data_IF_918375113452
#
_entry.id   IF_918375113452
#
_cell.length_a   1.000
_cell.length_b   1.000
_cell.length_c   1.000
_cell.angle_alpha   90.00
_cell.angle_beta   90.00
_cell.angle_gamma   90.00
#
_symmetry.space_group_name_H-M   'P 1'
#
loop_
_entity.id
_entity.type
_entity.pdbx_description
1 polymer ?
#
# COMPACT_ATOMS: atom_id res chain seq x y z
N UNK A 1 -12.82 83.46 80.97
CA UNK A 1 -13.57 84.78 80.44
C UNK A 1 -14.74 84.30 80.73
N UNK A 2 -15.47 85.21 81.10
CA UNK A 2 -16.91 85.30 81.28
C UNK A 2 -17.67 86.11 80.14
N UNK A 3 -18.83 85.62 79.94
CA UNK A 3 -19.48 86.04 79.07
C UNK A 3 -21.17 86.88 79.18
N UNK A 4 -21.72 87.81 78.52
CA UNK A 4 -22.75 88.64 78.94
C UNK A 4 -23.76 87.28 78.74
N UNK A 5 -24.85 86.96 79.80
CA UNK A 5 -25.82 85.87 79.06
C UNK A 5 -26.82 86.49 78.12
N UNK A 6 -26.97 87.84 77.95
CA UNK A 6 -27.70 88.52 77.33
C UNK A 6 -27.86 88.94 75.95
N UNK A 7 -26.08 88.75 75.47
CA UNK A 7 -25.51 89.19 74.04
C UNK A 7 -24.08 88.53 73.65
N UNK A 8 -23.91 87.45 74.48
CA UNK A 8 -23.13 86.43 74.56
C UNK A 8 -21.74 87.99 74.08
N UNK A 9 -21.12 88.92 74.52
CA UNK A 9 -20.43 89.30 74.37
C UNK A 9 -18.93 89.16 75.95
N UNK A 10 -17.91 89.54 75.69
CA UNK A 10 -16.31 88.86 76.36
C UNK A 10 -16.55 90.40 77.60
N UNK A 11 -17.15 89.84 78.91
CA UNK A 11 -17.18 90.96 80.56
C UNK A 11 -15.70 90.15 80.85
N UNK A 12 -15.28 91.33 81.45
CA UNK A 12 -14.16 91.18 82.80
C UNK A 12 -15.24 90.64 83.95
N UNK A 13 -14.45 90.17 84.92
CA UNK A 13 -15.17 89.31 86.32
C UNK A 13 -15.54 90.43 87.32
N UNK A 14 -14.92 91.49 87.12
CA UNK A 14 -15.11 92.78 88.25
C UNK A 14 -16.58 93.77 87.74
N UNK A 15 -16.91 93.35 86.18
CA UNK A 15 -17.77 93.98 85.51
C UNK A 15 -19.22 93.90 86.07
N UNK A 16 -20.19 95.11 86.59
CA UNK A 16 -21.23 94.80 86.97
C UNK A 16 -22.07 95.29 85.99
N UNK A 17 -22.04 95.83 85.22
CA UNK A 17 -22.83 95.65 84.20
C UNK A 17 -22.18 95.57 82.54
N UNK A 18 -22.91 94.56 81.35
CA UNK A 18 -22.00 94.63 80.09
C UNK A 18 -22.45 95.82 79.48
N UNK A 19 -20.93 96.02 79.02
CA UNK A 19 -20.32 97.64 78.24
C UNK A 19 -20.80 97.34 77.12
N UNK A 20 -21.37 95.98 76.41
CA UNK A 20 -22.17 96.61 75.00
C UNK A 20 -23.70 96.04 75.11
N UNK A 21 -24.15 95.68 76.28
CA UNK A 21 -25.81 95.51 76.31
C UNK A 21 -26.33 96.78 77.30
N UNK A 22 -25.62 96.92 77.72
CA UNK A 22 -26.29 98.17 78.88
C UNK A 22 -26.65 97.19 80.44
N UNK A 23 -27.05 95.82 80.33
CA UNK A 23 -27.98 95.31 81.39
C UNK A 23 -26.69 94.83 82.53
N UNK A 24 -27.45 95.15 83.88
CA UNK A 24 -26.78 94.44 85.40
C UNK A 24 -26.19 92.66 84.62
N UNK A 25 -25.31 93.01 84.88
CA UNK A 25 -24.06 91.02 84.80
C UNK A 25 -25.26 90.34 86.48
N UNK A 26 -25.40 89.29 85.92
CA UNK A 26 -26.14 88.36 87.53
C UNK A 26 -24.21 88.89 88.29
N UNK A 27 -24.55 88.19 89.37
CA UNK A 27 -23.26 88.63 90.43
C UNK A 27 -22.99 87.39 90.54
N UNK A 28 -23.72 86.15 90.20
CA UNK A 28 -23.33 84.98 89.87
C UNK A 28 -22.07 84.55 88.69
N UNK A 29 -20.86 84.46 89.16
CA UNK A 29 -19.94 84.24 87.99
C UNK A 29 -20.26 82.98 87.13
N UNK A 30 -20.84 81.98 87.75
CA UNK A 30 -21.06 80.82 87.13
C UNK A 30 -22.13 80.89 85.99
N UNK A 31 -22.85 81.71 85.72
CA UNK A 31 -24.26 82.11 85.20
C UNK A 31 -23.69 83.64 83.74
N UNK A 32 -22.18 83.43 84.07
CA UNK A 32 -21.26 84.12 83.15
C UNK A 32 -20.45 83.26 82.39
N UNK A 33 -20.63 81.59 82.22
CA UNK A 33 -19.99 80.95 81.76
C UNK A 33 -20.77 80.10 80.37
N UNK A 34 -19.89 80.02 78.92
CA UNK A 34 -20.29 79.32 78.30
C UNK A 34 -20.62 77.73 78.25
N UNK A 35 -22.29 77.01 78.01
CA UNK A 35 -22.12 75.83 78.27
C UNK A 35 -21.35 74.63 77.50
N UNK A 36 -20.31 74.33 77.81
CA UNK A 36 -19.38 72.92 76.73
C UNK A 36 -20.19 72.14 76.24
N UNK A 37 -20.04 72.35 74.92
CA UNK A 37 -20.53 71.77 73.53
C UNK A 37 -20.20 70.45 73.00
N UNK A 38 -21.14 69.50 74.01
CA UNK A 38 -20.67 67.99 74.20
C UNK A 38 -20.54 67.79 72.74
N UNK A 39 -19.98 67.64 71.67
CA UNK A 39 -19.35 66.79 70.34
C UNK A 39 -18.12 65.69 70.54
N UNK A 40 -18.29 65.23 71.74
CA UNK A 40 -17.20 63.90 72.35
C UNK A 40 -17.73 62.57 71.96
N UNK A 41 -19.20 62.90 72.03
CA UNK A 41 -20.17 61.26 72.18
C UNK A 41 -20.24 60.93 70.85
N UNK A 42 -20.65 61.73 69.62
CA UNK A 42 -20.50 61.25 68.18
C UNK A 42 -19.41 61.01 67.64
N UNK A 43 -17.62 61.35 67.92
CA UNK A 43 -16.91 60.84 67.23
C UNK A 43 -16.19 59.72 67.94
N UNK A 44 -16.92 59.59 69.04
CA UNK A 44 -16.43 57.82 69.60
C UNK A 44 -17.32 56.85 69.14
N UNK A 45 -18.68 57.62 69.14
CA UNK A 45 -19.19 56.21 68.61
C UNK A 45 -18.91 55.86 66.87
N UNK A 46 -18.76 57.08 65.82
CA UNK A 46 -18.01 56.58 64.71
C UNK A 46 -17.17 56.18 65.03
N UNK A 47 -16.40 56.31 65.89
CA UNK A 47 -14.64 55.54 65.75
C UNK A 47 -15.11 54.05 66.34
N UNK A 48 -15.73 53.73 67.55
CA UNK A 48 -16.51 52.46 67.39
C UNK A 48 -17.22 51.45 66.70
N UNK A 49 -17.96 51.87 65.69
CA UNK A 49 -18.67 51.72 64.50
C UNK A 49 -17.27 51.12 63.26
N UNK A 50 -16.51 52.01 63.09
CA UNK A 50 -15.52 51.93 62.48
C UNK A 50 -14.40 50.58 62.59
N UNK A 51 -14.37 50.62 64.06
CA UNK A 51 -13.20 49.43 64.35
C UNK A 51 -14.07 47.96 64.43
N UNK A 52 -15.60 48.23 64.60
CA UNK A 52 -16.59 46.74 64.47
C UNK A 52 -15.93 46.59 63.14
N UNK A 53 -16.87 47.36 62.10
CA UNK A 53 -16.76 47.44 60.38
C UNK A 53 -15.30 46.48 60.54
N UNK A 54 -14.00 47.16 60.70
CA UNK A 54 -12.67 46.41 60.37
C UNK A 54 -12.79 45.31 60.96
N UNK A 55 -13.23 44.97 62.44
CA UNK A 55 -13.43 43.78 62.82
C UNK A 55 -13.28 42.33 61.99
N UNK A 56 -15.36 43.30 61.59
CA UNK A 56 -16.08 42.08 60.34
C UNK A 56 -14.73 41.67 59.25
N UNK A 57 -14.47 42.85 58.81
CA UNK A 57 -13.91 42.52 57.45
C UNK A 57 -12.62 41.68 57.67
N UNK A 58 -11.64 42.59 58.74
CA UNK A 58 -10.58 41.05 59.28
C UNK A 58 -11.06 39.68 59.26
N UNK A 59 -12.12 39.42 59.84
CA UNK A 59 -12.61 38.29 60.14
C UNK A 59 -13.30 37.71 58.90
N UNK A 60 -13.94 38.38 58.38
CA UNK A 60 -14.45 38.05 56.77
C UNK A 60 -13.18 37.34 55.96
N UNK A 61 -12.34 38.37 56.03
CA UNK A 61 -10.91 37.80 55.20
C UNK A 61 -10.20 36.30 55.39
N UNK A 62 -10.26 36.13 56.78
CA UNK A 62 -9.31 35.34 57.23
C UNK A 62 -10.27 33.86 57.04
N UNK A 63 -12.18 34.00 57.03
CA UNK A 63 -12.82 33.30 57.01
C UNK A 63 -12.51 32.75 55.54
N UNK A 64 -12.60 33.91 54.62
CA UNK A 64 -11.96 33.21 52.96
C UNK A 64 -10.78 32.74 52.65
N UNK A 65 -9.72 33.31 53.25
CA UNK A 65 -8.23 32.64 53.25
C UNK A 65 -8.17 30.99 53.43
N UNK A 66 -9.44 30.69 54.69
CA UNK A 66 -9.34 29.18 55.09
C UNK A 66 -9.99 28.42 54.31
N UNK A 67 -11.21 29.00 53.77
CA UNK A 67 -12.00 28.30 52.60
C UNK A 67 -11.17 28.21 51.56
N UNK A 68 -10.34 28.94 50.91
CA UNK A 68 -9.24 29.31 50.11
C UNK A 68 -8.29 28.38 49.88
N UNK A 69 -7.84 28.04 51.25
CA UNK A 69 -6.82 27.03 51.71
C UNK A 69 -7.09 25.43 51.46
N UNK A 70 -8.08 25.43 52.10
CA UNK A 70 -9.56 24.09 52.12
C UNK A 70 -9.70 23.87 50.40
N UNK A 71 -10.48 24.55 49.79
CA UNK A 71 -10.16 24.35 48.14
C UNK A 71 -9.05 24.30 47.78
N UNK A 72 -8.12 24.53 48.05
CA UNK A 72 -7.10 24.24 47.18
C UNK A 72 -6.32 22.93 47.23
N UNK A 73 -6.23 22.57 48.75
CA UNK A 73 -5.96 20.96 49.08
C UNK A 73 -7.08 19.99 48.96
N UNK A 74 -8.53 20.04 48.85
CA UNK A 74 -8.97 19.20 48.33
C UNK A 74 -8.96 19.33 46.41
N UNK A 75 -8.67 20.47 45.88
CA UNK A 75 -8.27 20.77 44.15
C UNK A 75 -6.90 19.60 44.01
N UNK A 76 -5.34 19.74 45.13
CA UNK A 76 -4.35 19.36 45.06
C UNK A 76 -4.66 17.44 44.98
N UNK A 77 -5.52 17.31 46.01
CA UNK A 77 -6.24 15.69 46.37
C UNK A 77 -6.65 15.30 45.01
N UNK A 78 -7.43 16.02 44.58
CA UNK A 78 -8.18 15.58 42.84
C UNK A 78 -7.14 15.21 42.03
N UNK A 79 -6.38 16.31 41.99
CA UNK A 79 -4.83 15.99 41.17
C UNK A 79 -4.23 14.12 41.20
N UNK A 80 -4.08 14.35 42.31
CA UNK A 80 -3.46 13.27 42.84
C UNK A 80 -3.97 12.13 42.30
N UNK A 81 -5.24 11.63 42.63
CA UNK A 81 -6.34 11.03 42.26
C UNK A 81 -6.69 10.49 40.50
N UNK A 82 -6.89 11.76 40.22
CA UNK A 82 -6.67 11.74 38.55
C UNK A 82 -5.44 11.41 37.79
N UNK A 83 -4.30 11.62 38.65
CA UNK A 83 -3.29 10.79 37.61
C UNK A 83 -3.01 9.40 38.03
N UNK A 84 -3.35 8.63 38.82
CA UNK A 84 -3.71 7.59 39.33
C UNK A 84 -4.84 6.92 38.39
N UNK A 85 -5.90 7.57 37.44
CA UNK A 85 -6.70 7.32 37.18
C UNK A 85 -8.16 6.57 38.05
N UNK A 86 -7.97 7.30 39.42
CA UNK A 86 -9.10 7.14 40.14
C UNK A 86 -10.05 8.16 39.69
N UNK A 87 -11.08 8.45 38.91
CA UNK A 87 -11.99 9.57 38.47
C UNK A 87 -13.15 9.50 39.33
N UNK A 88 -13.73 8.62 39.99
CA UNK A 88 -14.67 8.68 41.16
C UNK A 88 -13.80 9.64 42.15
N UNK A 89 -12.92 9.26 42.85
CA UNK A 89 -12.36 10.23 43.91
C UNK A 89 -11.67 11.57 43.46
N UNK A 90 -11.38 11.72 42.31
CA UNK A 90 -11.37 13.04 41.64
C UNK A 90 -12.51 14.03 41.80
N UNK A 91 -13.38 13.28 41.48
CA UNK A 91 -15.06 14.03 41.01
C UNK A 91 -15.25 14.18 42.90
N UNK A 92 -15.36 13.29 43.50
CA UNK A 92 -15.49 14.07 44.74
C UNK A 92 -14.76 14.96 45.41
N UNK A 93 -13.29 14.86 45.42
CA UNK A 93 -12.34 15.75 46.25
C UNK A 93 -12.86 17.10 45.24
N UNK A 94 -13.02 17.33 43.81
CA UNK A 94 -13.17 18.53 42.99
C UNK A 94 -14.80 19.12 43.36
N UNK A 95 -15.83 18.35 43.57
CA UNK A 95 -16.94 18.97 44.32
C UNK A 95 -16.94 19.26 45.27
N UNK A 96 -15.71 18.52 46.59
CA UNK A 96 -15.87 19.41 47.72
C UNK A 96 -14.95 20.35 47.92
N UNK A 97 -13.87 21.12 46.40
CA UNK A 97 -13.25 22.21 46.29
C UNK A 97 -14.16 23.03 45.77
N UNK A 98 -15.01 23.09 45.09
CA UNK A 98 -15.94 23.65 44.81
C UNK A 98 -17.30 23.99 45.72
N UNK A 99 -17.58 23.22 46.51
CA UNK A 99 -18.15 23.47 47.87
C UNK A 99 -17.34 24.55 48.68
N UNK A 100 -16.09 24.71 48.69
CA UNK A 100 -15.17 25.42 49.77
C UNK A 100 -15.06 26.94 49.07
N UNK A 101 -15.31 26.31 47.48
CA UNK A 101 -15.25 27.84 46.63
C UNK A 101 -15.96 28.02 45.18
N UNK A 102 -16.88 28.17 45.18
CA UNK A 102 -17.82 28.08 44.08
C UNK A 102 -17.28 28.49 42.75
N UNK A 103 -16.71 29.79 42.94
CA UNK A 103 -16.04 30.23 42.20
C UNK A 103 -14.71 29.64 41.26
N UNK A 104 -14.07 28.57 41.75
CA UNK A 104 -13.07 28.36 40.72
C UNK A 104 -12.49 27.86 39.47
N UNK A 105 -11.64 28.48 38.83
CA UNK A 105 -11.98 28.03 37.03
C UNK A 105 -11.30 26.70 36.67
N UNK A 106 -10.48 26.33 37.86
CA UNK A 106 -9.88 25.35 37.25
C UNK A 106 -9.93 24.20 38.00
N UNK A 107 -10.97 24.04 39.15
CA UNK A 107 -11.01 22.90 39.67
C UNK A 107 -12.25 22.98 38.84
N UNK A 108 -13.05 23.47 38.26
CA UNK A 108 -14.79 23.32 37.07
C UNK A 108 -14.12 22.64 35.80
N UNK A 109 -12.77 23.00 35.55
CA UNK A 109 -12.16 22.50 33.77
C UNK A 109 -11.93 21.05 34.27
N UNK A 110 -11.04 20.79 35.72
CA UNK A 110 -10.39 19.93 35.65
C UNK A 110 -12.20 18.64 36.02
N UNK A 111 -12.91 19.14 36.80
CA UNK A 111 -14.44 18.39 36.85
C UNK A 111 -14.86 18.44 35.64
N UNK A 112 -14.88 18.92 34.57
CA UNK A 112 -15.80 18.61 33.30
C UNK A 112 -14.83 17.95 32.93
N UNK A 113 -13.19 17.63 33.11
CA UNK A 113 -12.61 16.52 32.14
C UNK A 113 -12.44 14.96 32.92
N UNK A 114 -12.93 15.14 33.96
CA UNK A 114 -12.87 13.87 34.76
C UNK A 114 -13.77 13.50 34.05
N UNK A 115 -15.15 13.94 33.85
CA UNK A 115 -16.66 13.83 33.53
C UNK A 115 -16.55 12.74 32.07
N UNK A 116 -15.79 13.67 31.58
CA UNK A 116 -15.31 13.14 29.89
C UNK A 116 -14.27 12.12 30.27
N UNK A 117 -13.51 11.87 30.94
CA UNK A 117 -12.41 10.99 30.88
C UNK A 117 -13.45 9.58 31.63
N UNK A 118 -14.50 9.92 32.45
CA UNK A 118 -15.19 8.39 33.02
C UNK A 118 -16.46 8.35 31.61
N UNK A 119 -16.77 9.21 31.25
CA UNK A 119 -17.61 8.82 29.72
C UNK A 119 -16.77 7.47 28.79
N UNK A 120 -15.50 8.64 28.78
CA UNK A 120 -14.25 7.74 27.75
C UNK A 120 -14.17 6.51 27.77
N UNK A 121 -13.98 6.52 29.67
CA UNK A 121 -13.10 4.94 30.60
C UNK A 121 -14.91 3.87 30.03
N UNK A 122 -15.78 4.52 30.25
CA UNK A 122 -17.07 3.44 29.79
C UNK A 122 -17.33 2.76 28.45
N UNK A 123 -16.82 3.88 27.65
CA UNK A 123 -17.27 3.15 26.79
C UNK A 123 -15.98 2.51 25.43
N UNK A 124 -14.92 2.57 26.39
CA UNK A 124 -13.69 0.93 26.18
C UNK A 124 -13.95 0.03 27.52
N UNK A 125 -14.74 -0.05 27.74
CA UNK A 125 -14.91 -0.85 28.60
C UNK A 125 -16.12 -2.05 28.28
N UNK A 126 -17.16 -1.34 27.59
CA UNK A 126 -18.17 -2.13 26.74
C UNK A 126 -17.29 -3.21 26.01
N UNK A 127 -17.88 -4.80 25.72
CA UNK A 127 -17.34 -5.22 25.11
C UNK A 127 -18.54 -5.63 23.80
N UNK A 128 -17.77 -4.77 23.00
CA UNK A 128 -18.31 -4.34 21.71
C UNK A 128 -17.87 -5.70 20.80
N UNK A 129 -18.59 -6.24 20.30
CA UNK A 129 -18.23 -7.34 19.06
C UNK A 129 -18.38 -7.01 17.42
N UNK A 130 -18.42 -5.41 17.55
CA UNK A 130 -18.55 -4.30 16.23
C UNK A 130 -17.17 -3.73 16.59
N UNK A 131 -16.45 -4.24 15.62
CA UNK A 131 -14.86 -3.45 15.61
C UNK A 131 -14.74 -1.84 14.99
N UNK A 132 -15.83 -1.63 14.40
CA UNK A 132 -15.72 -0.28 13.47
C UNK A 132 -16.90 0.94 14.51
N UNK A 133 -17.62 0.19 15.58
CA UNK A 133 -18.06 0.84 16.66
C UNK A 133 -16.88 1.17 17.79
N UNK A 134 -16.46 0.72 18.03
CA UNK A 134 -15.46 0.96 19.03
C UNK A 134 -14.24 1.61 18.81
N UNK A 135 -13.76 1.26 17.77
CA UNK A 135 -12.94 2.19 17.00
C UNK A 135 -13.55 4.00 16.55
N UNK A 136 -14.62 3.81 16.28
CA UNK A 136 -15.67 5.28 16.33
C UNK A 136 -15.56 5.81 17.53
N UNK A 137 -15.81 4.78 18.68
CA UNK A 137 -15.64 5.95 19.96
C UNK A 137 -14.38 6.43 20.47
N UNK A 138 -13.28 5.76 20.18
CA UNK A 138 -12.13 5.87 20.17
C UNK A 138 -11.49 6.97 19.75
N UNK A 139 -11.86 7.83 18.61
CA UNK A 139 -11.69 8.56 17.33
C UNK A 139 -11.89 9.68 18.27
N UNK A 140 -13.85 9.96 19.11
CA UNK A 140 -14.40 10.89 19.51
C UNK A 140 -13.72 10.96 21.01
N UNK A 141 -13.58 10.26 20.99
CA UNK A 141 -12.97 10.45 22.20
C UNK A 141 -11.41 11.17 22.39
N UNK A 142 -10.95 10.75 21.40
CA UNK A 142 -9.40 11.32 20.98
C UNK A 142 -9.31 13.16 20.45
N UNK A 143 -11.26 12.97 19.59
CA UNK A 143 -11.31 14.84 19.34
C UNK A 143 -11.78 15.29 20.65
N UNK A 144 -12.39 15.10 21.27
CA UNK A 144 -12.61 15.74 22.81
C UNK A 144 -11.92 16.34 23.44
N UNK A 145 -10.68 14.91 23.67
CA UNK A 145 -9.47 15.24 24.94
C UNK A 145 -8.78 16.53 24.00
N UNK A 146 -8.96 16.37 22.82
CA UNK A 146 -7.82 17.62 22.18
C UNK A 146 -8.25 19.13 22.45
N UNK A 147 -8.89 19.64 23.11
CA UNK A 147 -9.14 20.76 23.76
C UNK A 147 -8.48 20.60 25.13
N UNK A 148 -7.97 19.64 25.98
CA UNK A 148 -7.31 20.05 27.07
C UNK A 148 -6.00 19.65 26.76
N UNK A 149 -5.14 19.75 27.91
CA UNK A 149 -3.62 19.60 28.29
C UNK A 149 -3.15 19.47 29.28
N UNK A 150 -2.40 18.49 29.39
CA UNK A 150 -1.40 18.14 30.91
C UNK A 150 -1.01 16.60 30.74
N UNK A 151 -0.46 16.45 31.96
CA UNK A 151 0.11 14.99 32.18
C UNK A 151 -1.11 13.97 32.16
N UNK A 152 -2.37 13.92 33.09
CA UNK A 152 -3.46 13.41 32.75
C UNK A 152 -4.18 13.01 31.29
N UNK A 153 -4.10 13.95 30.33
CA UNK A 153 -4.82 13.71 29.10
C UNK A 153 -3.43 13.13 28.36
N UNK A 154 -2.07 13.05 28.67
CA UNK A 154 -1.61 12.34 27.64
C UNK A 154 -1.44 10.69 28.03
N UNK A 155 -1.65 10.41 29.15
CA UNK A 155 -1.98 9.19 29.89
C UNK A 155 -3.44 8.76 29.15
N UNK A 156 -4.55 9.47 29.37
CA UNK A 156 -5.48 9.28 28.67
C UNK A 156 -5.60 8.76 27.25
N UNK A 157 -4.72 9.45 26.35
CA UNK A 157 -4.61 9.65 25.07
C UNK A 157 -3.83 8.17 24.30
N UNK A 158 -2.95 7.59 25.59
CA UNK A 158 -2.19 7.01 25.48
C UNK A 158 -2.99 5.50 25.85
N UNK A 159 -3.21 5.34 26.28
CA UNK A 159 -5.05 4.31 26.97
C UNK A 159 -5.38 3.65 25.30
N UNK A 160 -6.08 5.19 25.01
CA UNK A 160 -7.14 5.10 23.94
C UNK A 160 -6.18 5.18 22.53
N UNK A 161 -4.77 5.28 22.60
CA UNK A 161 -4.05 4.66 21.48
C UNK A 161 -4.00 2.85 21.64
N UNK A 162 -3.50 2.74 22.52
CA UNK A 162 -3.16 1.17 22.78
C UNK A 162 -4.76 0.36 22.24
N UNK A 163 -5.68 0.95 23.01
CA UNK A 163 -6.91 0.61 22.93
C UNK A 163 -7.34 0.45 21.45
N UNK A 164 -6.65 1.13 20.72
CA UNK A 164 -7.01 1.83 19.15
C UNK A 164 -6.22 0.34 18.61
N UNK A 165 -4.94 0.36 18.70
CA UNK A 165 -4.33 -0.66 18.30
C UNK A 165 -4.20 -2.13 18.21
N UNK A 166 -5.06 -2.26 19.62
CA UNK A 166 -5.63 -3.94 19.99
C UNK A 166 -6.61 -4.18 19.17
N UNK A 167 -7.82 -3.07 19.27
CA UNK A 167 -8.98 -3.49 18.39
C UNK A 167 -8.71 -3.65 17.17
N UNK A 168 -7.69 -2.75 16.24
CA UNK A 168 -7.11 -3.10 14.86
C UNK A 168 -6.40 -4.71 14.77
N UNK A 169 -5.61 -5.35 15.55
CA UNK A 169 -4.95 -6.05 15.70
C UNK A 169 -5.93 -6.90 15.91
N UNK A 170 -7.18 -7.23 16.78
CA UNK A 170 -8.00 -8.35 17.01
C UNK A 170 -9.12 -8.44 15.36
N UNK A 171 -9.64 -7.33 14.92
CA UNK A 171 -10.07 -7.29 13.81
C UNK A 171 -8.96 -7.66 12.87
N UNK A 172 -7.84 -7.75 12.86
CA UNK A 172 -7.03 -8.45 11.52
C UNK A 172 -7.08 -9.66 11.89
N UNK A 173 -6.79 -10.59 13.45
CA UNK A 173 -6.75 -11.88 13.20
C UNK A 173 -8.04 -12.48 13.57
N UNK A 174 -9.27 -12.09 13.67
CA UNK A 174 -10.39 -12.30 13.73
C UNK A 174 -10.65 -12.70 11.81
N UNK A 175 -10.32 -12.06 10.97
CA UNK A 175 -10.40 -11.89 9.83
C UNK A 175 -9.27 -13.14 9.07
N UNK A 176 -8.28 -13.31 9.66
CA UNK A 176 -7.19 -14.06 9.26
C UNK A 176 -7.77 -15.81 10.08
N UNK A 177 -8.44 -15.69 11.09
CA UNK A 177 -8.96 -17.23 11.37
C UNK A 177 -10.03 -17.76 10.60
N UNK A 178 -10.90 -16.77 9.62
CA UNK A 178 -12.28 -17.22 8.54
C UNK A 178 -10.90 -17.49 7.38
N UNK A 179 -10.01 -18.23 7.02
CA UNK A 179 -9.52 -18.68 5.76
C UNK A 179 -9.46 -17.72 4.65
N UNK A 180 -9.52 -16.52 5.29
CA UNK A 180 -9.76 -15.38 3.72
C UNK A 180 -9.06 -16.16 2.28
N UNK A 181 -9.94 -15.60 1.19
CA UNK A 181 -8.92 -15.77 -0.38
C UNK A 181 -7.82 -15.23 -0.24
N UNK A 182 -7.38 -15.35 -1.30
CA UNK A 182 -5.87 -14.67 -1.65
C UNK A 182 -5.88 -13.08 -1.90
N UNK A 183 -7.08 -12.70 -2.50
CA UNK A 183 -7.82 -11.28 -2.74
C UNK A 183 -7.83 -10.51 -1.23
N UNK A 184 -8.34 -11.50 -0.18
CA UNK A 184 -8.57 -10.83 1.13
C UNK A 184 -7.44 -11.01 1.96
N UNK A 185 -6.46 -12.19 1.64
CA UNK A 185 -4.98 -11.18 2.65
C UNK A 185 -4.65 -10.55 1.91
N UNK A 186 -4.45 -9.72 0.27
CA UNK A 186 -3.86 -8.29 -0.26
C UNK A 186 -4.44 -7.52 0.78
N UNK A 187 -5.92 -7.55 0.80
CA UNK A 187 -6.29 -6.20 2.21
C UNK A 187 -6.16 -6.37 2.96
N UNK A 188 -5.83 -7.49 3.86
CA UNK A 188 -5.35 -7.46 5.31
C UNK A 188 -4.10 -7.17 5.21
N UNK A 189 -3.37 -7.82 4.54
CA UNK A 189 -1.58 -7.37 4.50
C UNK A 189 -1.66 -5.70 4.45
N UNK A 190 -2.41 -5.00 3.81
CA UNK A 190 -2.53 -3.43 3.88
C UNK A 190 -2.57 -2.76 5.20
N UNK A 191 -4.34 -2.88 5.88
CA UNK A 191 -5.00 -3.37 7.11
C UNK A 191 -3.65 -3.33 7.88
N UNK A 192 -2.55 -4.91 8.02
CA UNK A 192 -1.99 -4.91 9.33
C UNK A 192 -0.69 -4.38 8.88
N UNK A 193 -0.42 -3.65 8.10
CA UNK A 193 1.14 -2.95 7.94
C UNK A 193 0.71 -1.64 8.43
N UNK A 194 -0.45 -0.53 8.19
CA UNK A 194 -1.33 0.40 8.98
C UNK A 194 -1.12 0.57 10.45
N UNK A 195 -0.49 -0.31 11.55
CA UNK A 195 -0.65 -0.72 12.84
C UNK A 195 0.56 -0.69 13.05
N UNK A 196 0.99 -0.12 13.71
CA UNK A 196 2.50 0.42 14.51
C UNK A 196 2.20 -0.58 16.09
N UNK A 197 2.71 -2.11 15.83
CA UNK A 197 2.79 -2.97 16.87
C UNK A 197 3.85 -3.73 16.37
N UNK A 198 4.23 -4.71 16.73
CA UNK A 198 5.55 -5.96 16.49
C UNK A 198 4.81 -7.13 15.99
N UNK A 199 3.22 -7.23 16.75
CA UNK A 199 2.51 -8.63 16.72
C UNK A 199 1.95 -8.16 15.11
N UNK A 200 1.20 -7.04 14.69
CA UNK A 200 1.26 -6.65 13.46
C UNK A 200 2.10 -6.91 12.38
N UNK A 201 2.84 -6.36 12.23
CA UNK A 201 4.37 -6.95 11.62
C UNK A 201 4.81 -8.19 11.26
N UNK A 202 4.32 -8.99 11.97
CA UNK A 202 4.77 -10.51 12.50
C UNK A 202 3.46 -11.15 11.76
N UNK A 203 2.08 -10.59 11.63
CA UNK A 203 1.50 -10.77 10.88
C UNK A 203 1.28 -10.70 9.33
N UNK A 204 1.84 -9.09 9.55
CA UNK A 204 1.88 -9.06 7.53
C UNK A 204 2.89 -9.96 7.05
N UNK A 205 4.15 -10.70 7.84
CA UNK A 205 5.23 -11.20 7.46
C UNK A 205 4.63 -12.84 6.98
N UNK A 206 3.75 -13.15 7.82
CA UNK A 206 3.15 -14.25 7.84
C UNK A 206 2.25 -14.17 6.22
N UNK A 207 1.54 -13.42 6.43
CA UNK A 207 0.89 -13.25 5.18
C UNK A 207 1.35 -12.91 3.41
N UNK A 208 2.43 -12.10 3.77
CA UNK A 208 3.70 -11.99 2.66
C UNK A 208 4.01 -13.42 2.27
N UNK A 209 4.50 -14.56 3.41
CA UNK A 209 5.00 -15.56 3.12
C UNK A 209 4.01 -16.25 2.21
N UNK A 210 2.78 -16.25 2.89
CA UNK A 210 1.47 -17.08 2.05
C UNK A 210 1.16 -16.54 0.41
N UNK A 211 1.63 -15.38 0.19
CA UNK A 211 1.03 -14.71 -1.17
C UNK A 211 2.43 -15.05 -1.76
N UNK A 212 3.57 -14.85 -1.59
CA UNK A 212 4.62 -15.36 -2.16
C UNK A 212 4.46 -16.72 -3.07
N UNK A 213 4.33 -17.92 -1.47
CA UNK A 213 4.01 -19.33 -1.33
C UNK A 213 2.88 -19.30 -2.40
N UNK A 214 1.56 -18.68 -2.63
CA UNK A 214 0.49 -19.03 -3.65
C UNK A 214 1.04 -18.29 -5.50
N UNK A 215 1.51 -17.58 -4.87
CA UNK A 215 2.24 -16.73 -6.36
C UNK A 215 3.18 -17.44 -7.11
N UNK A 216 4.13 -17.98 -6.23
CA UNK A 216 5.21 -19.11 -7.03
C UNK A 216 4.28 -20.42 -7.38
N UNK A 217 2.95 -20.94 -6.83
CA UNK A 217 2.84 -22.08 -7.45
C UNK A 217 1.71 -21.89 -8.62
N UNK A 218 1.36 -20.58 -8.45
CA UNK A 218 0.36 -20.80 -9.84
C UNK A 218 1.28 -20.14 -10.86
N UNK A 219 2.63 -19.38 -10.80
CA UNK A 219 3.06 -18.83 -11.28
C UNK A 219 3.85 -20.37 -12.01
N UNK A 220 4.39 -21.18 -11.36
CA UNK A 220 4.68 -22.47 -12.10
C UNK A 220 4.21 -23.62 -12.61
N UNK A 221 2.41 -23.30 -12.30
CA UNK A 221 1.51 -23.72 -12.76
C UNK A 221 1.22 -23.32 -14.53
N UNK A 222 1.25 -21.98 -14.39
CA UNK A 222 1.51 -20.91 -15.91
C UNK A 222 2.80 -21.65 -16.53
N UNK A 223 3.85 -21.88 -15.93
CA UNK A 223 4.72 -22.70 -16.72
C UNK A 223 4.62 -23.51 -17.14
N UNK A 224 4.69 -24.57 -16.26
CA UNK A 224 4.16 -25.91 -17.42
C UNK A 224 3.20 -26.04 -18.17
N UNK A 225 1.92 -24.87 -17.98
CA UNK A 225 0.77 -24.78 -19.48
C UNK A 225 1.59 -23.88 -20.88
N UNK A 226 2.67 -23.75 -20.80
CA UNK A 226 3.36 -23.11 -21.39
C UNK A 226 3.29 -21.57 -21.62
N UNK A 227 2.27 -21.64 -20.75
CA UNK A 227 1.60 -19.75 -20.50
C UNK A 227 2.39 -18.87 -19.92
N UNK A 228 3.80 -18.70 -20.68
CA UNK A 228 4.52 -17.53 -20.08
C UNK A 228 4.01 -15.88 -19.75
N UNK A 229 3.84 -15.59 -20.43
CA UNK A 229 2.97 -14.38 -19.94
C UNK A 229 1.95 -13.74 -18.88
N UNK A 230 1.39 -15.18 -18.76
CA UNK A 230 0.55 -15.32 -17.48
C UNK A 230 1.09 -15.75 -16.32
N UNK A 231 2.25 -16.35 -16.26
CA UNK A 231 3.16 -16.71 -14.79
C UNK A 231 3.95 -15.49 -14.83
N UNK A 232 4.34 -14.88 -15.72
CA UNK A 232 5.02 -13.19 -15.75
C UNK A 232 3.91 -12.20 -14.88
N UNK A 233 2.22 -11.91 -15.13
CA UNK A 233 1.91 -11.63 -15.15
C UNK A 233 1.44 -11.49 -13.23
N UNK A 234 1.58 -12.81 -13.01
CA UNK A 234 1.26 -13.58 -11.33
C UNK A 234 2.18 -12.74 -10.39
N UNK A 235 3.65 -13.44 -11.07
CA UNK A 235 4.86 -12.96 -10.48
C UNK A 235 5.09 -11.48 -10.35
N UNK A 236 4.87 -10.67 -11.32
CA UNK A 236 4.77 -9.40 -11.42
C UNK A 236 3.23 -8.50 -9.84
N UNK A 237 2.47 -9.27 -10.18
CA UNK A 237 1.36 -8.84 -9.18
C UNK A 237 1.66 -9.22 -7.77
N UNK A 238 2.59 -10.31 -7.17
CA UNK A 238 3.29 -10.77 -6.30
C UNK A 238 3.72 -10.17 -5.46
N UNK A 239 5.12 -9.51 -6.80
CA UNK A 239 6.10 -8.36 -6.37
C UNK A 239 5.76 -7.50 -5.73
N UNK A 240 4.16 -6.94 -6.19
CA UNK A 240 3.24 -5.72 -5.75
C UNK A 240 3.60 -5.45 -4.22
N UNK A 241 3.72 -6.77 -3.44
CA UNK A 241 3.15 -7.21 -2.63
C UNK A 241 4.20 -7.65 -1.21
N UNK A 242 5.57 -8.09 -2.09
CA UNK A 242 6.68 -8.51 -1.88
C UNK A 242 8.22 -8.37 -2.30
N UNK A 243 7.99 -6.82 -2.86
CA UNK A 243 9.13 -6.14 -3.87
C UNK A 243 10.10 -6.88 -3.68
N UNK A 244 10.87 -7.27 -2.73
CA UNK A 244 12.30 -8.16 -1.47
C UNK A 244 12.04 -9.51 -1.94
N UNK A 245 11.41 -10.10 -2.35
CA UNK A 245 11.07 -11.67 -2.61
C UNK A 245 12.45 -12.22 -3.53
N UNK A 246 13.38 -12.53 -3.05
CA UNK A 246 14.17 -13.17 -3.66
C UNK A 246 13.65 -14.39 -4.87
N UNK A 247 13.03 -15.49 -3.77
CA UNK A 247 12.24 -16.39 -4.40
C UNK A 247 11.48 -15.79 -6.08
N UNK A 248 10.47 -14.91 -5.69
CA UNK A 248 9.64 -14.18 -6.85
C UNK A 248 10.65 -13.48 -7.96
N UNK A 249 11.68 -12.85 -7.28
CA UNK A 249 12.57 -12.19 -8.14
C UNK A 249 13.61 -12.77 -9.44
N UNK A 250 13.64 -14.28 -8.88
CA UNK A 250 14.31 -15.64 -9.53
C UNK A 250 13.48 -15.96 -9.99
N UNK A 251 12.15 -16.59 -9.75
CA UNK A 251 11.20 -16.94 -10.83
C UNK A 251 11.14 -16.10 -12.01
N UNK A 252 10.91 -14.65 -11.59
CA UNK A 252 10.65 -14.00 -12.50
C UNK A 252 11.76 -14.01 -14.04
N UNK A 253 13.01 -14.18 -13.82
CA UNK A 253 13.90 -14.23 -14.05
C UNK A 253 14.04 -15.75 -14.75
N UNK A 254 13.79 -16.65 -14.37
CA UNK A 254 13.63 -18.31 -14.99
C UNK A 254 12.09 -18.57 -15.88
N UNK A 255 11.13 -17.39 -15.83
CA UNK A 255 10.23 -17.25 -16.48
C UNK A 255 10.69 -16.77 -18.00
N UNK A 256 11.21 -15.71 -17.83
CA UNK A 256 11.71 -14.83 -19.13
C UNK A 256 12.87 -15.92 -19.40
N UNK A 257 13.45 -16.37 -18.98
CA UNK A 257 14.48 -17.38 -19.94
C UNK A 257 14.14 -18.06 -20.55
N UNK A 258 13.15 -19.62 -19.80
CA UNK A 258 12.65 -20.31 -20.63
C UNK A 258 11.21 -19.92 -21.48
N UNK A 259 10.62 -19.13 -21.43
CA UNK A 259 9.95 -17.91 -22.62
C UNK A 259 11.04 -18.11 -23.51
N UNK A 260 12.35 -17.29 -23.34
CA UNK A 260 13.19 -17.03 -24.73
C UNK A 260 13.40 -18.47 -25.04
N UNK A 261 13.76 -19.49 -24.40
CA UNK A 261 14.36 -20.69 -24.62
C UNK A 261 13.02 -21.23 -25.63
N UNK A 262 11.92 -21.42 -25.74
CA UNK A 262 11.18 -22.14 -25.96
C UNK A 262 10.63 -21.83 -27.28
N UNK A 263 10.86 -20.09 -27.48
CA UNK A 263 10.22 -19.26 -28.53
C UNK A 263 11.85 -19.34 -29.48
N UNK A 264 12.94 -19.44 -28.92
CA UNK A 264 14.22 -19.58 -29.97
C UNK A 264 14.03 -21.03 -30.55
N UNK A 265 13.75 -22.56 -29.84
CA UNK A 265 13.53 -23.65 -30.12
C UNK A 265 12.58 -23.64 -31.37
N UNK A 266 11.02 -22.69 -31.11
CA UNK A 266 10.34 -23.12 -32.12
C UNK A 266 10.77 -22.18 -33.15
N UNK A 267 11.60 -21.37 -33.45
CA UNK A 267 11.85 -20.53 -34.79
C UNK A 267 13.30 -21.59 -35.55
N UNK A 268 13.82 -21.99 -34.19
CA UNK A 268 14.61 -23.45 -34.56
C UNK A 268 14.17 -24.29 -35.67
N UNK A 269 13.06 -25.05 -34.88
CA UNK A 269 12.59 -26.14 -35.99
C UNK A 269 11.60 -25.08 -37.10
N UNK A 270 11.40 -24.18 -37.20
CA UNK A 270 10.82 -23.78 -38.14
C UNK A 270 11.61 -23.12 -39.57
N UNK A 271 12.76 -22.98 -39.00
CA UNK A 271 13.60 -22.92 -39.53
C UNK A 271 14.60 -24.19 -40.59
N UNK A 272 14.21 -25.19 -39.45
CA UNK A 272 15.27 -26.77 -39.92
C UNK A 272 14.25 -27.05 -41.35
N UNK A 273 12.80 -26.97 -40.69
CA UNK A 273 11.63 -27.51 -41.24
C UNK A 273 11.51 -27.01 -42.79
N UNK A 274 11.43 -25.60 -42.25
CA UNK A 274 12.13 -24.57 -44.14
C UNK A 274 13.24 -25.18 -44.75
N UNK A 275 13.89 -25.65 -44.34
CA UNK A 275 15.55 -25.46 -45.10
C UNK A 275 15.08 -27.34 -45.63
N UNK A 276 14.88 -27.86 -44.97
CA UNK A 276 14.73 -29.55 -45.33
C UNK A 276 13.60 -29.12 -46.39
N UNK A 277 12.76 -28.69 -46.71
CA UNK A 277 11.43 -28.64 -47.70
C UNK A 277 12.47 -27.83 -48.71
N UNK A 278 13.09 -26.73 -48.68
CA UNK A 278 14.03 -26.25 -49.68
C UNK A 278 15.17 -27.35 -50.09
N UNK A 279 15.38 -27.97 -49.28
CA UNK A 279 16.75 -28.64 -50.06
C UNK A 279 16.03 -29.94 -50.69
N UNK A 280 14.58 -30.38 -49.99
CA UNK A 280 13.88 -31.37 -51.41
C UNK A 280 13.33 -30.88 -52.33
N UNK A 281 12.82 -29.42 -52.56
CA UNK A 281 12.23 -29.30 -53.34
C UNK A 281 14.12 -28.62 -54.53
N UNK A 282 14.72 -28.48 -54.06
CA UNK A 282 16.04 -28.09 -55.20
C UNK A 282 16.66 -29.68 -55.45
N UNK A 283 16.64 -30.56 -54.73
CA UNK A 283 16.80 -31.99 -55.10
C UNK A 283 15.56 -32.61 -56.06
N UNK A 284 14.66 -32.15 -56.31
CA UNK A 284 13.68 -32.41 -57.08
C UNK A 284 13.58 -31.74 -58.18
N UNK A 285 13.92 -30.59 -58.18
CA UNK A 285 14.23 -29.71 -59.45
C UNK A 285 15.66 -30.21 -60.37
N UNK A 286 16.67 -30.71 -59.72
CA UNK A 286 17.87 -30.31 -60.01
C UNK A 286 18.51 -32.02 -60.21
N UNK A 287 18.30 -32.73 -59.04
CA UNK A 287 18.23 -34.71 -59.09
C UNK A 287 18.00 -35.14 -58.93
N UNK A 288 16.46 -35.20 -59.37
CA UNK A 288 15.74 -36.16 -59.50
C UNK A 288 15.94 -37.52 -60.22
N UNK A 289 16.88 -38.17 -60.47
CA UNK A 289 17.30 -38.92 -61.34
C UNK A 289 18.56 -39.77 -61.10
N UNK A 290 18.41 -40.47 -60.68
CA UNK A 290 19.88 -41.53 -61.47
C UNK A 290 20.10 -42.58 -62.42
N UNK A 291 21.29 -42.52 -63.32
CA UNK A 291 21.09 -43.17 -64.05
C UNK A 291 21.68 -45.09 -63.18
N UNK A 292 21.05 -46.01 -63.52
CA UNK A 292 21.70 -46.87 -63.45
C UNK A 292 22.44 -47.96 -64.52
N UNK A 293 22.26 -47.57 -65.56
CA UNK A 293 22.62 -48.10 -66.57
C UNK A 293 22.83 -47.51 -67.92
N UNK A 294 23.90 -47.54 -68.51
CA UNK A 294 23.17 -47.63 -70.22
C UNK A 294 24.34 -48.33 -71.03
N UNK A 295 23.79 -49.25 -71.98
CA UNK A 295 24.12 -50.51 -73.09
C UNK A 295 24.30 -49.93 -74.46
N UNK A 296 25.28 -49.88 -75.37
CA UNK A 296 25.00 -49.99 -76.63
C UNK A 296 24.92 -51.22 -77.20
N UNK A 297 23.98 -51.93 -77.66
CA UNK A 297 23.79 -52.99 -77.92
C UNK A 297 23.44 -53.25 -79.80
N UNK A 298 22.87 -54.35 -80.19
CA UNK A 298 22.43 -55.03 -81.35
C UNK A 298 21.33 -55.50 -81.70
N UNK A 299 20.47 -55.25 -82.25
CA UNK A 299 19.48 -55.71 -82.36
C UNK A 299 19.63 -56.72 -83.64
N UNK A 300 18.25 -57.83 -83.44
CA UNK A 300 18.42 -59.05 -84.52
C UNK A 300 18.51 -58.77 -86.14
N UNK A 301 18.74 -57.27 -86.31
CA UNK A 301 18.88 -57.05 -87.96
C UNK A 301 19.93 -56.19 -87.90
N UNK A 302 20.80 -56.34 -87.07
CA UNK A 302 22.30 -55.86 -87.01
C UNK A 302 22.15 -54.09 -87.07
N UNK A 303 21.09 -53.41 -86.28
CA UNK A 303 21.01 -51.87 -85.99
C UNK A 303 21.43 -51.67 -84.56
N UNK A 304 21.93 -50.45 -84.35
CA UNK A 304 22.48 -50.06 -83.16
C UNK A 304 21.12 -49.77 -82.16
N UNK A 305 21.25 -50.13 -80.96
CA UNK A 305 20.40 -49.99 -80.16
C UNK A 305 20.90 -49.52 -78.94
N UNK A 306 20.52 -47.91 -78.06
CA UNK A 306 20.84 -48.01 -77.20
C UNK A 306 19.68 -48.26 -76.41
N UNK A 307 20.58 -48.90 -74.73
CA UNK A 307 19.40 -49.44 -73.97
C UNK A 307 19.70 -48.55 -72.63
N UNK A 308 18.75 -48.12 -71.86
CA UNK A 308 19.15 -47.82 -70.60
C UNK A 308 17.84 -47.78 -69.46
N UNK A 309 18.88 -47.58 -68.01
CA UNK A 309 17.76 -47.78 -66.95
C UNK A 309 17.88 -46.63 -65.76
N UNK A 310 17.30 -46.18 -65.45
CA UNK A 310 17.04 -44.84 -64.84
C UNK A 310 15.99 -45.21 -63.44
N UNK A 311 16.58 -44.61 -61.67
CA UNK A 311 16.19 -44.49 -60.97
C UNK A 311 15.43 -43.15 -60.86
N UNK A 312 14.60 -42.69 -60.40
CA UNK A 312 13.95 -41.50 -59.94
C UNK A 312 14.59 -41.82 -57.98
N UNK A 313 15.11 -40.98 -57.59
CA UNK A 313 15.36 -40.59 -56.56
C UNK A 313 15.02 -39.19 -55.88
N UNK A 314 13.68 -38.75 -56.76
CA UNK A 314 12.87 -37.70 -56.51
C UNK A 314 11.90 -37.98 -54.89
N UNK A 315 11.76 -37.13 -54.23
CA UNK A 315 10.42 -37.09 -53.26
C UNK A 315 9.16 -37.00 -53.81
N UNK A 316 8.98 -36.22 -54.72
CA UNK A 316 7.78 -36.18 -55.57
C UNK A 316 7.47 -37.20 -56.87
N UNK A 317 6.63 -37.35 -57.54
CA UNK A 317 6.43 -38.04 -58.98
C UNK A 317 7.25 -37.29 -59.70
N UNK A 318 7.80 -37.87 -60.47
CA UNK A 318 8.48 -37.20 -62.14
C UNK A 318 7.81 -37.20 -63.51
N UNK A 319 7.37 -36.44 -64.13
CA UNK A 319 6.64 -37.16 -65.63
C UNK A 319 7.41 -36.51 -66.76
N UNK A 320 7.27 -37.75 -67.70
CA UNK A 320 7.54 -37.00 -69.14
C UNK A 320 9.27 -36.92 -69.30
N UNK A 321 9.93 -37.59 -68.71
CA UNK A 321 11.59 -37.82 -68.59
C UNK A 321 11.87 -38.30 -69.89
N UNK A 322 12.95 -37.28 -70.52
CA UNK A 322 13.33 -36.99 -71.20
C UNK A 322 15.18 -37.60 -71.31
N UNK A 323 15.69 -38.24 -72.47
CA UNK A 323 17.39 -38.72 -72.12
C UNK A 323 17.85 -38.07 -73.61
N UNK A 324 18.58 -37.31 -73.74
CA UNK A 324 19.10 -36.92 -74.52
C UNK A 324 20.95 -37.23 -74.37
N UNK A 325 21.11 -37.92 -75.44
CA UNK A 325 22.77 -38.58 -75.43
C UNK A 325 23.27 -38.40 -77.07
N UNK A 326 24.44 -39.17 -76.66
CA UNK A 326 25.05 -39.14 -78.25
C UNK A 326 25.64 -40.17 -78.28
N UNK A 327 26.28 -40.30 -79.30
CA UNK A 327 26.87 -41.65 -79.63
C UNK A 327 28.32 -41.24 -80.67
N UNK A 328 29.89 -41.92 -79.55
CA UNK A 328 30.89 -41.64 -80.13
C UNK A 328 31.53 -42.24 -80.85
N UNK A 329 32.42 -42.39 -81.64
CA UNK A 329 33.54 -43.04 -82.69
C UNK A 329 34.37 -43.79 -81.88
N UNK A 330 35.91 -44.31 -82.34
CA UNK A 330 37.30 -44.88 -82.17
C UNK A 330 38.13 -43.64 -81.30
N UNK A 331 37.78 -42.28 -82.39
CA UNK A 331 38.36 -41.55 -82.22
C UNK A 331 37.88 -39.99 -80.66
N UNK A 332 36.45 -40.64 -80.16
CA UNK A 332 36.14 -39.82 -79.42
C UNK A 332 35.57 -38.53 -80.14
N UNK A 333 34.61 -38.78 -81.61
CA UNK A 333 34.18 -37.93 -81.99
C UNK A 333 32.84 -38.27 -81.84
N UNK A 334 31.89 -37.11 -81.84
CA UNK A 334 30.57 -36.91 -82.03
C UNK A 334 30.02 -37.34 -83.36
N UNK A 335 29.07 -38.59 -83.37
CA UNK A 335 28.46 -39.23 -84.88
C UNK A 335 26.90 -38.90 -84.71
N UNK A 336 26.46 -38.97 -83.79
CA UNK A 336 24.76 -38.65 -83.91
C UNK A 336 24.26 -38.35 -82.13
N UNK A 337 23.79 -37.05 -81.96
CA UNK A 337 23.04 -36.94 -80.61
C UNK A 337 21.40 -37.31 -81.42
N UNK A 338 20.87 -37.82 -80.19
CA UNK A 338 19.13 -38.21 -80.36
C UNK A 338 18.62 -37.87 -78.88
N UNK A 339 16.93 -37.53 -78.77
CA UNK A 339 16.29 -37.30 -77.54
C UNK A 339 15.34 -38.59 -77.48
N UNK A 340 15.10 -39.37 -76.41
CA UNK A 340 14.38 -40.16 -76.11
C UNK A 340 13.73 -40.14 -74.83
N UNK A 341 12.37 -40.81 -74.61
CA UNK A 341 11.99 -41.17 -73.46
C UNK A 341 11.69 -42.17 -72.71
N UNK A 342 11.85 -42.16 -71.32
CA UNK A 342 11.38 -43.11 -70.71
C UNK A 342 9.86 -43.73 -70.32
N UNK A 343 9.97 -44.83 -69.62
CA UNK A 343 8.73 -45.28 -70.00
C UNK A 343 8.91 -46.40 -68.33
N UNK A 344 7.75 -46.14 -68.08
CA UNK A 344 6.45 -45.36 -67.63
C UNK A 344 7.00 -44.33 -67.52
N UNK A 345 6.25 -43.33 -67.87
CA UNK A 345 5.76 -41.74 -68.62
C UNK A 345 6.16 -40.84 -67.18
N UNK A 346 5.78 -42.05 -66.08
CA UNK A 346 5.75 -41.11 -64.97
C UNK A 346 6.55 -42.32 -63.79
N UNK A 347 7.50 -41.77 -63.15
CA UNK A 347 8.18 -42.50 -62.09
C UNK A 347 8.04 -41.58 -60.84
N UNK A 348 7.26 -42.57 -59.43
CA UNK A 348 7.15 -42.42 -58.08
C UNK A 348 8.52 -42.55 -57.46
N UNK A 349 9.00 -41.73 -56.50
CA UNK A 349 10.42 -42.02 -55.55
C UNK A 349 10.41 -43.43 -55.59
N UNK A 350 12.03 -43.74 -56.08
CA UNK A 350 12.25 -44.71 -55.51
C UNK A 350 11.97 -45.86 -56.97
N UNK A 351 11.18 -45.63 -57.62
CA UNK A 351 10.80 -46.45 -59.11
C UNK A 351 12.15 -46.49 -60.23
N UNK A 352 11.73 -47.11 -60.97
CA UNK A 352 12.72 -47.20 -62.14
C UNK A 352 12.17 -47.47 -63.38
N UNK A 353 12.53 -46.68 -64.42
CA UNK A 353 12.28 -46.42 -65.77
C UNK A 353 12.64 -47.05 -67.04
N UNK A 354 12.20 -47.70 -68.24
CA UNK A 354 13.63 -47.84 -69.09
C UNK A 354 12.91 -47.18 -70.16
N UNK A 355 14.56 -46.52 -71.08
CA UNK A 355 14.42 -46.08 -72.56
C UNK A 355 15.27 -47.16 -73.49
N UNK A 356 14.81 -47.25 -74.44
CA UNK A 356 15.83 -47.69 -75.76
C UNK A 356 14.95 -46.61 -76.94
N UNK A 357 16.16 -46.86 -77.43
CA UNK A 357 15.91 -45.94 -79.04
C UNK A 357 16.79 -47.06 -79.84
N UNK A 358 16.44 -47.24 -81.39
CA UNK A 358 16.76 -48.50 -82.54
C UNK A 358 17.35 -46.81 -83.56
N UNK A 359 18.40 -47.12 -83.54
CA UNK A 359 19.32 -46.48 -84.97
C UNK A 359 19.43 -47.21 -86.29
N UNK A 360 18.55 -46.88 -86.93
CA UNK A 360 18.61 -47.56 -88.62
C UNK A 360 19.43 -47.27 -89.57
N UNK A 361 20.08 -46.08 -89.66
CA UNK A 361 20.94 -45.15 -89.85
C UNK A 361 22.42 -45.71 -90.03
N UNK A 362 22.75 -45.77 -88.66
CA UNK A 362 24.42 -45.78 -88.51
C UNK A 362 24.96 -47.05 -88.88
N UNK A 363 26.24 -46.76 -89.55
CA UNK A 363 26.96 -48.06 -90.00
C UNK A 363 28.22 -48.53 -88.67
N UNK A 364 27.85 -49.78 -88.66
CA UNK A 364 28.47 -50.79 -87.83
C UNK A 364 29.98 -50.44 -86.95
N UNK A 365 30.71 -50.08 -88.15
CA UNK A 365 32.10 -49.60 -87.81
C UNK A 365 32.53 -48.80 -87.13
N UNK A 366 31.76 -47.33 -86.93
CA UNK A 366 31.72 -46.25 -86.12
C UNK A 366 31.28 -45.93 -85.18
N UNK A 367 30.53 -46.61 -84.35
CA UNK A 367 30.19 -47.05 -83.06
C UNK A 367 31.22 -47.40 -82.03
N UNK A 368 31.32 -46.68 -80.76
CA UNK A 368 32.45 -46.70 -80.15
C UNK A 368 31.82 -46.75 -78.39
N UNK A 369 30.84 -45.86 -78.29
CA UNK A 369 30.35 -45.79 -76.97
C UNK A 369 29.21 -44.92 -77.01
N UNK A 370 28.08 -44.78 -75.88
CA UNK A 370 27.49 -44.09 -75.86
C UNK A 370 27.45 -42.94 -74.05
N UNK A 371 27.37 -41.70 -74.44
CA UNK A 371 27.10 -40.84 -73.30
C UNK A 371 26.14 -40.12 -73.50
N UNK A 372 25.22 -39.93 -71.90
CA UNK A 372 24.09 -38.88 -71.90
C UNK A 372 24.73 -37.34 -71.87
N UNK A 373 24.03 -36.46 -72.34
CA UNK A 373 24.13 -35.20 -72.42
C UNK A 373 23.46 -34.58 -71.06
N UNK A 374 22.12 -34.84 -71.53
CA UNK A 374 20.83 -33.89 -70.24
C UNK A 374 19.70 -34.96 -70.09
N UNK A 375 19.52 -35.07 -68.95
CA UNK A 375 18.30 -35.67 -68.76
C UNK A 375 17.16 -34.43 -68.37
N UNK A 376 16.31 -34.30 -68.49
CA UNK A 376 15.07 -33.41 -68.33
C UNK A 376 13.46 -33.86 -67.67
N UNK A 377 12.86 -33.66 -67.11
CA UNK A 377 11.96 -33.79 -66.41
C UNK A 377 10.95 -33.05 -66.35
N UNK A 378 9.35 -33.38 -65.81
CA UNK A 378 8.96 -32.45 -64.96
C UNK A 378 8.22 -32.51 -63.81
N UNK A 379 8.00 -32.00 -62.91
CA UNK A 379 7.46 -32.55 -61.59
C UNK A 379 6.04 -31.80 -61.37
N UNK A 380 5.63 -32.62 -60.08
CA UNK A 380 3.52 -32.58 -60.41
C UNK A 380 3.69 -31.30 -59.86
#
# INVERSE_FOLDING_TARGET
>A
MSYCPYCGSTTKEDESFCVHCGKKLPEDIDLRLMPKKNMSRFIYISLAIFIALSGICVGYYYYLQEQTEQALESYKEAEAYLLNGDYQQTLTSLNNALEHKENFPAAIELRDYTKLAIIIEEDLNVENTDYQESLMLINEGKKELSNYSGKAVEQLQEKLNNAQVNIQLEKVKAKLANEPSITTLQTILWEAEGIQDPEAEEIAQSIREQLIAYTSTKANQHIQEKQYSLARSVVENGLRYAPNSEKLLSLKTTIEKEKTAFETAEEQRIEQAMSAVAEEQERNENDAVELINITLSKDDQNNIVVSGELKSVATVPINTISVIYHILDEDGERIVSNETYVYPETLYPDEQGQFDFTHFDLDNKQVHQVEIDTITWFLD
#
